data_IF_745763902666
#
_entry.id   IF_745763902666
#
_cell.length_a   1.000
_cell.length_b   1.000
_cell.length_c   1.000
_cell.angle_alpha   90.00
_cell.angle_beta   90.00
_cell.angle_gamma   90.00
#
_symmetry.space_group_name_H-M   'P 1'
#
loop_
_entity.id
_entity.type
_entity.pdbx_description
1 polymer ?
#
# COMPACT_ATOMS: atom_id res chain seq x y z
N UNK A 1 -48.35 37.16 -26.91
CA UNK A 1 -49.37 36.04 -26.16
C UNK A 1 -49.42 37.46 -24.92
N UNK A 2 -50.05 37.75 -24.62
CA UNK A 2 -50.58 38.60 -23.33
C UNK A 2 -50.53 37.89 -21.74
N UNK A 3 -49.45 38.55 -21.35
CA UNK A 3 -49.23 38.02 -20.11
C UNK A 3 -50.18 38.45 -18.89
N UNK A 4 -50.73 37.46 -17.97
CA UNK A 4 -52.09 37.59 -17.39
C UNK A 4 -50.95 37.44 -15.83
N UNK A 5 -52.00 38.49 -14.61
CA UNK A 5 -51.03 38.32 -13.55
C UNK A 5 -52.54 37.87 -12.67
N UNK A 6 -52.48 37.12 -11.85
CA UNK A 6 -52.95 36.43 -10.61
C UNK A 6 -53.51 37.88 -10.02
N UNK A 7 -54.33 38.19 -9.65
CA UNK A 7 -55.38 39.41 -8.91
C UNK A 7 -55.47 38.73 -7.26
N UNK A 8 -56.43 37.69 -7.36
CA UNK A 8 -56.55 36.63 -6.48
C UNK A 8 -57.72 35.97 -6.56
N UNK A 9 -59.01 35.03 -5.83
CA UNK A 9 -60.10 35.12 -6.07
C UNK A 9 -61.15 35.46 -6.41
N UNK A 10 -62.17 35.05 -6.95
CA UNK A 10 -63.22 35.54 -6.85
C UNK A 10 -64.10 35.33 -5.14
N UNK A 11 -65.44 36.54 -5.27
CA UNK A 11 -65.92 36.15 -3.76
C UNK A 11 -66.60 34.74 -3.84
N UNK A 12 -67.48 33.78 -4.39
CA UNK A 12 -68.00 32.90 -5.05
C UNK A 12 -66.72 31.76 -4.74
N UNK A 13 -65.60 31.72 -4.90
CA UNK A 13 -64.17 30.85 -4.39
C UNK A 13 -64.12 29.96 -5.53
N UNK A 14 -64.91 30.20 -6.69
CA UNK A 14 -64.73 29.00 -7.70
C UNK A 14 -63.84 29.30 -8.87
N UNK A 15 -63.86 30.58 -8.81
CA UNK A 15 -62.98 31.48 -10.22
C UNK A 15 -61.56 32.52 -9.58
N UNK A 16 -60.15 32.37 -10.54
CA UNK A 16 -59.54 33.09 -10.13
C UNK A 16 -59.61 34.47 -10.92
N UNK A 17 -59.31 35.80 -10.24
CA UNK A 17 -59.51 37.05 -10.85
C UNK A 17 -57.74 37.26 -11.60
N UNK A 18 -57.72 37.54 -13.13
CA UNK A 18 -56.74 37.73 -13.41
C UNK A 18 -56.65 39.08 -14.26
N UNK A 19 -55.69 39.87 -14.17
CA UNK A 19 -55.35 41.03 -15.35
C UNK A 19 -54.41 41.12 -16.25
N UNK A 20 -54.56 42.09 -17.40
CA UNK A 20 -53.37 41.99 -18.13
C UNK A 20 -52.75 43.15 -17.85
N UNK A 21 -51.52 43.66 -18.70
CA UNK A 21 -50.81 44.73 -19.00
C UNK A 21 -51.45 46.13 -18.58
N UNK A 22 -52.98 45.76 -19.20
CA UNK A 22 -53.74 46.92 -19.82
C UNK A 22 -54.76 47.02 -18.64
N UNK A 23 -54.46 46.41 -17.57
CA UNK A 23 -55.90 46.43 -16.36
C UNK A 23 -56.97 46.19 -17.06
N UNK A 24 -57.51 45.34 -17.84
CA UNK A 24 -58.52 44.68 -18.21
C UNK A 24 -58.96 42.94 -17.60
N UNK A 25 -59.74 43.05 -16.84
CA UNK A 25 -59.90 41.90 -16.03
C UNK A 25 -60.22 40.25 -17.30
N UNK A 26 -59.84 39.30 -16.64
CA UNK A 26 -60.42 38.32 -16.75
C UNK A 26 -60.75 37.57 -15.81
N UNK A 27 -61.42 36.13 -16.12
CA UNK A 27 -61.67 35.29 -14.52
C UNK A 27 -61.27 34.13 -15.65
N UNK A 28 -60.87 32.73 -14.86
CA UNK A 28 -60.64 31.58 -14.80
C UNK A 28 -61.16 30.65 -13.92
N UNK A 29 -61.58 29.48 -14.39
CA UNK A 29 -62.45 28.24 -13.35
C UNK A 29 -61.58 27.98 -12.43
N UNK A 30 -61.77 27.63 -11.24
CA UNK A 30 -60.86 26.34 -10.51
C UNK A 30 -61.57 24.80 -11.04
N UNK A 31 -61.18 24.53 -11.77
CA UNK A 31 -61.08 23.36 -12.55
C UNK A 31 -60.09 22.39 -12.14
N UNK A 32 -60.76 20.89 -11.44
CA UNK A 32 -60.32 19.72 -11.30
C UNK A 32 -59.29 19.72 -12.17
N UNK A 33 -58.67 20.02 -13.38
CA UNK A 33 -57.59 20.01 -14.64
C UNK A 33 -56.87 21.17 -13.73
N UNK A 34 -56.95 22.22 -13.64
CA UNK A 34 -56.39 23.37 -13.19
C UNK A 34 -55.79 22.95 -11.55
N UNK A 35 -56.62 22.44 -10.69
CA UNK A 35 -55.85 21.68 -9.16
C UNK A 35 -54.85 20.96 -9.66
N UNK A 36 -55.16 19.81 -10.55
CA UNK A 36 -54.04 18.97 -10.83
C UNK A 36 -53.06 19.17 -11.29
N UNK A 37 -53.02 20.19 -12.02
CA UNK A 37 -51.74 20.86 -13.07
C UNK A 37 -50.86 21.80 -12.06
N UNK A 38 -51.58 22.60 -11.37
CA UNK A 38 -50.79 23.58 -10.59
C UNK A 38 -50.41 22.94 -9.46
N UNK A 39 -50.89 21.63 -8.51
CA UNK A 39 -50.38 20.84 -7.59
C UNK A 39 -49.71 19.41 -8.11
N UNK A 40 -49.19 19.59 -9.37
CA UNK A 40 -48.64 18.22 -9.89
C UNK A 40 -46.92 18.71 -9.29
N UNK A 41 -46.48 17.54 -8.19
CA UNK A 41 -45.13 18.08 -7.68
C UNK A 41 -44.14 18.22 -9.18
N UNK A 42 -43.48 19.07 -9.33
CA UNK A 42 -42.21 19.21 -9.94
C UNK A 42 -41.14 18.32 -10.01
N UNK A 43 -41.04 16.95 -10.64
CA UNK A 43 -39.67 16.17 -10.41
C UNK A 43 -38.89 17.33 -10.56
N UNK A 44 -38.45 18.34 -10.21
CA UNK A 44 -37.00 19.11 -10.05
C UNK A 44 -36.26 18.33 -8.93
N UNK A 45 -35.41 17.84 -10.32
CA UNK A 45 -34.21 16.45 -10.05
C UNK A 45 -33.79 17.52 -8.68
N UNK A 46 -34.00 16.84 -7.50
CA UNK A 46 -33.24 17.34 -6.41
C UNK A 46 -31.70 16.96 -7.05
N UNK A 47 -30.89 17.68 -6.59
CA UNK A 47 -29.47 17.15 -7.03
C UNK A 47 -29.03 16.17 -5.78
N UNK A 48 -28.74 14.96 -6.56
CA UNK A 48 -28.26 13.99 -5.46
C UNK A 48 -26.89 14.84 -4.93
N UNK A 49 -27.16 15.53 -3.74
CA UNK A 49 -26.12 15.95 -3.31
C UNK A 49 -25.56 14.30 -2.41
N UNK A 50 -24.48 13.79 -3.17
CA UNK A 50 -23.74 12.66 -2.41
C UNK A 50 -24.25 12.67 -0.81
N UNK A 51 -25.07 12.41 -0.16
CA UNK A 51 -24.54 12.09 1.43
C UNK A 51 -22.95 11.91 1.46
N UNK A 52 -21.83 12.47 1.25
CA UNK A 52 -20.95 12.18 1.89
C UNK A 52 -20.87 12.20 3.51
N UNK A 53 -20.87 10.90 3.42
CA UNK A 53 -20.90 10.18 5.08
C UNK A 53 -19.69 11.26 5.83
N UNK A 54 -19.34 12.45 5.74
CA UNK A 54 -17.99 13.28 6.49
C UNK A 54 -17.43 12.18 7.62
N UNK A 55 -16.36 11.67 7.95
CA UNK A 55 -15.73 11.00 8.69
C UNK A 55 -15.98 12.34 9.88
N UNK A 56 -16.66 11.59 10.83
CA UNK A 56 -17.21 12.38 12.61
C UNK A 56 -16.04 13.01 13.09
N UNK A 57 -15.99 14.31 13.81
CA UNK A 57 -14.58 14.55 14.76
C UNK A 57 -14.35 13.36 15.69
N UNK A 58 -15.09 12.83 16.39
CA UNK A 58 -14.61 11.82 17.17
C UNK A 58 -13.36 10.91 16.65
N UNK A 59 -14.27 10.28 15.39
CA UNK A 59 -13.22 9.48 14.45
C UNK A 59 -11.89 10.26 13.64
N UNK A 60 -11.94 11.72 13.40
CA UNK A 60 -10.39 12.36 13.45
C UNK A 60 -9.97 12.53 14.45
N UNK A 61 -10.52 12.54 15.85
CA UNK A 61 -9.42 12.12 16.88
C UNK A 61 -8.82 10.94 17.20
N UNK A 62 -9.94 9.90 17.19
CA UNK A 62 -9.44 8.94 16.78
C UNK A 62 -7.89 8.49 16.29
N UNK A 63 -7.99 8.41 14.93
CA UNK A 63 -7.21 8.66 13.94
C UNK A 63 -5.76 9.33 14.53
N UNK A 64 -6.03 10.65 14.92
CA UNK A 64 -4.68 11.64 15.63
C UNK A 64 -4.18 11.00 16.40
N UNK A 65 -5.01 10.21 17.32
CA UNK A 65 -4.30 9.80 18.45
C UNK A 65 -3.65 8.13 18.11
N UNK A 66 -4.14 7.33 17.09
CA UNK A 66 -3.26 6.19 16.33
C UNK A 66 -2.19 6.61 15.23
N UNK A 67 -1.54 8.13 15.44
CA UNK A 67 -0.69 8.13 14.88
C UNK A 67 -0.71 8.57 13.65
N UNK A 68 -1.84 8.82 13.05
CA UNK A 68 -2.03 9.11 11.31
C UNK A 68 -1.80 10.66 11.49
N UNK A 69 -1.11 11.00 9.75
CA UNK A 69 -1.16 12.30 9.66
C UNK A 69 -2.51 12.90 9.35
N UNK A 70 -1.99 14.62 9.73
CA UNK A 70 -3.36 15.46 9.16
C UNK A 70 -3.92 14.86 7.37
N UNK A 71 -2.72 14.79 6.52
CA UNK A 71 -2.95 14.77 4.99
C UNK A 71 -3.74 13.00 5.05
N UNK A 72 -3.29 11.89 5.89
CA UNK A 72 -4.09 11.11 5.25
C UNK A 72 -5.27 10.88 5.88
N UNK A 73 -5.72 11.77 7.28
CA UNK A 73 -6.95 11.80 7.85
C UNK A 73 -8.21 13.08 7.19
N UNK A 74 -7.50 13.52 6.08
CA UNK A 74 -8.28 14.30 4.93
C UNK A 74 -8.60 13.46 4.25
N UNK A 75 -7.38 12.84 3.42
CA UNK A 75 -7.46 12.37 2.36
C UNK A 75 -8.55 10.69 2.17
N UNK A 76 -8.43 10.16 3.59
CA UNK A 76 -9.48 8.50 4.04
C UNK A 76 -10.67 9.19 4.28
N UNK A 77 -10.44 10.51 5.27
CA UNK A 77 -12.32 11.21 5.76
C UNK A 77 -12.48 11.81 4.73
N UNK A 78 -12.12 12.36 3.47
CA UNK A 78 -12.89 13.08 2.34
C UNK A 78 -12.61 14.31 3.09
N UNK A 79 -12.06 14.90 3.76
CA UNK A 79 -12.37 16.41 4.23
C UNK A 79 -11.45 17.21 3.69
N UNK A 80 -11.00 18.46 4.12
CA UNK A 80 -10.21 19.49 4.11
C UNK A 80 -9.48 19.10 5.39
N UNK A 81 -7.84 19.55 4.91
CA UNK A 81 -6.63 19.50 6.36
C UNK A 81 -6.89 20.49 7.12
N UNK A 82 -7.24 22.00 6.61
CA UNK A 82 -7.44 22.68 7.50
C UNK A 82 -9.04 22.59 8.46
N UNK A 83 -9.88 21.44 8.19
CA UNK A 83 -10.99 20.60 8.78
C UNK A 83 -10.26 20.13 9.87
N UNK A 84 -9.59 19.33 9.89
CA UNK A 84 -8.66 18.02 10.82
C UNK A 84 -7.93 19.44 11.72
N UNK A 85 -7.18 20.20 11.60
CA UNK A 85 -6.29 21.01 12.14
C UNK A 85 -7.19 21.46 13.24
N UNK A 86 -8.44 22.30 12.80
CA UNK A 86 -9.19 22.94 13.64
C UNK A 86 -9.46 21.64 15.06
N UNK A 87 -9.57 20.59 15.06
CA UNK A 87 -10.00 19.21 15.70
C UNK A 87 -8.69 18.57 16.23
N UNK A 88 -7.57 19.39 15.86
CA UNK A 88 -6.28 18.17 15.89
C UNK A 88 -6.01 19.16 17.25
N UNK A 89 -5.98 20.03 18.15
CA UNK A 89 -4.92 20.54 19.29
C UNK A 89 -4.94 19.93 20.49
N UNK A 90 -5.44 19.31 21.08
CA UNK A 90 -5.59 19.03 22.16
C UNK A 90 -4.62 17.60 21.77
N UNK A 91 -4.76 16.95 20.82
CA UNK A 91 -3.88 15.84 20.61
C UNK A 91 -2.62 15.69 20.06
N UNK A 92 -2.84 16.94 19.68
CA UNK A 92 -0.85 17.22 19.05
C UNK A 92 -0.56 17.59 20.10
N UNK A 93 -1.16 18.61 21.41
CA UNK A 93 -0.18 19.03 22.36
C UNK A 93 0.26 17.64 23.54
N UNK A 94 -0.72 16.88 23.66
CA UNK A 94 -0.51 15.69 24.14
C UNK A 94 0.66 14.62 23.72
N UNK A 95 0.84 14.23 22.08
CA UNK A 95 1.81 14.31 21.28
C UNK A 95 3.19 14.83 21.87
N UNK A 96 3.20 15.63 21.95
CA UNK A 96 4.45 16.84 21.47
C UNK A 96 4.63 16.56 23.38
N UNK A 97 3.83 16.79 23.98
CA UNK A 97 4.67 16.76 25.56
C UNK A 97 5.01 15.11 25.46
N UNK A 98 4.52 14.00 25.40
CA UNK A 98 5.25 12.89 25.31
C UNK A 98 6.52 13.17 24.85
N UNK A 99 6.94 13.71 23.45
CA UNK A 99 8.07 13.18 22.43
C UNK A 99 9.20 14.80 23.48
N UNK A 100 8.40 15.57 24.36
CA UNK A 100 9.38 16.59 24.77
C UNK A 100 10.14 15.52 26.31
N UNK A 101 9.04 15.05 26.63
CA UNK A 101 9.84 13.90 27.99
C UNK A 101 10.49 12.76 27.62
N UNK A 102 10.48 12.43 26.64
CA UNK A 102 11.22 11.29 25.96
C UNK A 102 12.75 11.61 25.29
N UNK A 103 12.70 12.98 24.96
CA UNK A 103 13.92 13.66 24.60
C UNK A 103 14.55 14.16 25.83
N UNK A 104 13.97 14.75 26.43
CA UNK A 104 14.40 14.71 28.04
C UNK A 104 15.73 14.09 28.12
N UNK A 105 14.78 12.34 28.17
CA UNK A 105 14.85 10.64 28.92
C UNK A 105 16.78 11.34 29.43
N UNK A 106 17.33 11.43 30.24
CA UNK A 106 18.82 10.65 30.38
C UNK A 106 19.10 9.31 29.85
N UNK A 107 20.11 9.20 28.70
CA UNK A 107 20.44 7.81 28.35
C UNK A 107 21.96 7.51 29.17
N UNK A 108 22.08 6.28 29.87
CA UNK A 108 23.00 5.92 30.60
C UNK A 108 23.49 5.22 29.97
N UNK A 109 24.61 5.53 29.15
CA UNK A 109 25.80 4.54 28.33
C UNK A 109 26.62 4.05 29.25
N UNK A 110 27.39 4.72 30.31
CA UNK A 110 28.11 3.85 31.12
C UNK A 110 28.37 4.27 32.88
N UNK A 111 28.11 3.67 33.53
CA UNK A 111 28.29 4.52 34.89
C UNK A 111 29.06 5.08 35.15
N UNK A 112 29.96 6.07 34.68
CA UNK A 112 30.95 7.19 34.08
C UNK A 112 31.16 7.91 33.75
N UNK A 113 29.93 7.58 32.54
CA UNK A 113 29.99 8.60 31.49
C UNK A 113 28.64 8.91 31.02
N UNK A 114 28.33 10.24 31.34
CA UNK A 114 27.37 11.39 30.40
C UNK A 114 25.67 11.49 31.01
N UNK A 115 25.65 12.36 31.14
CA UNK A 115 24.34 13.01 31.25
C UNK A 115 23.91 13.21 29.85
N UNK A 116 23.70 12.72 28.84
CA UNK A 116 23.38 13.24 27.88
C UNK A 116 21.99 13.12 27.62
N UNK A 117 21.23 13.38 26.86
CA UNK A 117 19.55 13.26 27.00
C UNK A 117 19.09 11.90 26.02
N UNK A 118 18.60 11.84 25.53
CA UNK A 118 17.66 11.10 24.37
C UNK A 118 18.10 11.65 22.75
N UNK A 119 17.57 13.08 23.24
CA UNK A 119 17.94 13.78 21.92
C UNK A 119 19.31 13.88 21.77
N UNK A 120 20.31 14.40 22.53
CA UNK A 120 21.54 14.53 22.08
C UNK A 120 22.38 13.30 21.34
N UNK A 121 21.94 12.34 22.33
CA UNK A 121 22.50 10.93 21.84
C UNK A 121 22.64 10.66 20.20
N UNK A 122 20.92 10.75 19.69
CA UNK A 122 19.95 11.15 18.31
C UNK A 122 21.53 12.29 17.35
N UNK A 123 21.03 13.24 17.90
CA UNK A 123 22.21 14.27 17.63
C UNK A 123 23.43 13.98 17.39
N UNK A 124 24.25 13.21 17.89
CA UNK A 124 25.42 12.91 17.70
C UNK A 124 25.63 11.95 17.07
N UNK A 125 24.44 10.71 16.87
CA UNK A 125 25.11 10.01 15.67
C UNK A 125 24.45 10.12 14.21
N UNK A 126 23.57 11.21 14.01
CA UNK A 126 23.33 12.13 13.21
C UNK A 126 23.99 13.11 12.39
N UNK A 127 24.08 14.26 13.35
CA UNK A 127 25.17 14.98 12.82
C UNK A 127 26.87 14.55 11.78
N UNK A 128 27.51 13.78 12.32
CA UNK A 128 28.75 13.67 11.90
C UNK A 128 28.21 12.77 10.38
N UNK A 129 27.37 12.19 9.80
CA UNK A 129 26.38 11.86 8.68
C UNK A 129 25.90 13.06 7.44
N UNK A 130 25.67 14.59 8.47
CA UNK A 130 25.60 16.07 7.51
C UNK A 130 24.07 15.73 7.84
N UNK A 131 23.57 15.07 8.62
CA UNK A 131 21.92 15.04 8.67
C UNK A 131 21.33 16.42 10.07
N UNK A 132 20.89 17.42 9.27
CA UNK A 132 20.48 18.27 10.18
C UNK A 132 19.20 18.46 11.27
N UNK A 133 19.08 19.04 12.05
CA UNK A 133 18.37 18.75 13.57
C UNK A 133 17.52 19.15 13.16
N UNK A 134 16.93 20.70 12.28
CA UNK A 134 16.02 20.69 11.64
C UNK A 134 15.03 19.91 10.97
N UNK A 135 15.76 19.06 9.71
CA UNK A 135 15.45 18.16 8.82
C UNK A 135 14.89 16.92 9.64
N UNK A 136 14.71 16.41 11.09
CA UNK A 136 13.72 15.40 11.92
C UNK A 136 12.65 15.68 11.84
N UNK A 137 11.67 14.42 11.65
CA UNK A 137 10.20 14.67 12.14
C UNK A 137 10.16 13.66 12.86
N UNK A 138 9.34 14.29 14.28
CA UNK A 138 9.13 12.89 14.74
C UNK A 138 7.80 13.02 14.95
N UNK A 139 6.90 11.91 15.10
CA UNK A 139 5.89 11.04 15.50
C UNK A 139 5.91 10.50 16.27
N UNK A 140 4.79 10.48 17.36
CA UNK A 140 4.48 9.24 18.30
C UNK A 140 2.69 8.88 18.37
N UNK A 141 2.21 8.04 19.17
CA UNK A 141 0.57 7.21 19.07
C UNK A 141 1.22 7.05 20.38
N UNK A 142 -0.06 6.23 20.89
CA UNK A 142 -0.34 5.65 22.10
C UNK A 142 -0.32 4.27 22.07
N UNK A 143 0.49 3.08 22.14
CA UNK A 143 0.02 1.36 22.19
C UNK A 143 -1.53 0.68 22.99
N UNK A 144 -1.50 -0.06 22.86
CA UNK A 144 -2.64 -0.84 23.57
C UNK A 144 -1.87 -1.67 25.10
N UNK A 145 -0.56 -1.67 25.10
CA UNK A 145 0.00 -1.65 26.77
C UNK A 145 -0.02 -0.85 27.60
N UNK A 146 -0.53 0.43 26.68
CA UNK A 146 -0.04 1.62 27.61
C UNK A 146 1.58 2.57 27.22
N UNK A 147 2.12 1.82 26.62
CA UNK A 147 3.55 2.50 26.27
C UNK A 147 2.98 3.32 24.98
N UNK A 148 4.47 4.23 24.71
CA UNK A 148 4.25 5.11 23.57
C UNK A 148 5.06 4.41 22.62
N UNK A 149 4.62 4.59 21.49
CA UNK A 149 5.32 4.25 20.25
C UNK A 149 6.06 5.52 19.75
N UNK A 150 7.28 5.64 19.53
CA UNK A 150 8.02 6.90 18.90
C UNK A 150 8.69 6.27 17.43
N UNK A 151 8.37 7.38 16.36
CA UNK A 151 9.07 7.52 15.41
C UNK A 151 9.83 8.64 14.88
N UNK A 152 10.96 8.19 14.03
CA UNK A 152 11.97 9.55 14.09
C UNK A 152 11.53 9.28 12.27
N UNK A 153 11.59 10.10 11.53
CA UNK A 153 12.11 10.59 10.63
C UNK A 153 13.11 11.04 10.23
N UNK A 154 14.38 10.76 9.51
CA UNK A 154 15.15 11.31 9.07
C UNK A 154 16.10 11.21 8.19
N UNK A 155 16.47 12.36 7.09
CA UNK A 155 17.76 12.13 6.17
C UNK A 155 18.51 10.88 6.23
N UNK A 156 18.24 10.36 5.13
CA UNK A 156 19.40 9.10 4.48
C UNK A 156 20.31 9.30 3.34
N UNK A 157 21.38 8.88 3.04
CA UNK A 157 22.22 8.36 1.61
C UNK A 157 20.89 8.29 0.54
N UNK A 158 20.15 7.11 0.76
CA UNK A 158 19.31 6.77 0.30
C UNK A 158 17.98 7.00 0.06
N UNK A 159 17.81 8.13 0.73
CA UNK A 159 16.21 9.01 0.95
C UNK A 159 16.19 9.38 2.52
N UNK A 160 15.02 8.69 3.09
CA UNK A 160 14.76 8.82 4.42
C UNK A 160 14.78 7.40 5.42
N UNK A 161 15.45 7.58 6.59
CA UNK A 161 15.81 6.64 7.33
C UNK A 161 14.46 6.88 8.27
N UNK A 162 13.95 5.75 9.36
CA UNK A 162 12.75 4.89 9.95
C UNK A 162 13.17 5.03 11.17
N UNK A 163 13.43 5.67 12.13
CA UNK A 163 14.21 5.21 13.55
C UNK A 163 12.94 4.54 14.72
N UNK A 164 12.78 3.69 15.12
CA UNK A 164 11.56 3.74 16.18
C UNK A 164 11.62 3.20 17.46
N UNK A 165 10.86 3.64 18.56
CA UNK A 165 11.16 3.36 20.17
C UNK A 165 9.91 3.18 20.76
N UNK A 166 9.91 2.64 21.82
CA UNK A 166 9.01 2.13 22.59
C UNK A 166 9.11 3.10 24.03
N UNK A 167 8.50 4.29 24.38
CA UNK A 167 8.37 4.81 25.42
C UNK A 167 7.21 4.39 26.47
N UNK A 168 7.71 4.16 28.10
CA UNK A 168 7.17 4.10 29.40
C UNK A 168 7.21 5.42 29.55
N UNK A 169 6.27 6.01 30.05
CA UNK A 169 6.27 7.38 30.79
C UNK A 169 6.33 7.26 32.21
N UNK A 170 5.77 6.54 32.92
CA UNK A 170 5.94 6.09 34.03
C UNK A 170 7.10 5.01 34.63
N UNK A 171 7.56 4.62 33.83
CA UNK A 171 9.01 3.87 34.07
C UNK A 171 10.38 4.74 33.65
N UNK A 172 10.22 5.85 33.22
CA UNK A 172 10.90 6.46 32.00
C UNK A 172 12.42 5.75 31.58
N UNK A 173 11.44 4.53 30.99
CA UNK A 173 12.18 3.82 29.93
C UNK A 173 12.08 4.23 28.87
N UNK A 174 12.98 3.81 27.83
CA UNK A 174 12.56 4.03 26.26
C UNK A 174 13.55 2.92 25.53
N UNK A 175 12.96 1.95 24.94
CA UNK A 175 13.64 0.29 24.61
C UNK A 175 13.73 0.69 22.82
N UNK A 176 14.55 0.39 21.87
CA UNK A 176 14.61 0.87 20.85
C UNK A 176 13.54 -0.53 20.13
N UNK A 177 12.66 -0.61 19.04
CA UNK A 177 11.74 -1.13 18.53
C UNK A 177 12.40 -1.50 16.76
N UNK A 178 13.18 -1.20 16.49
CA UNK A 178 13.75 -1.77 15.20
C UNK A 178 15.89 -1.00 15.48
N UNK A 179 16.51 -1.77 14.27
CA UNK A 179 17.21 -2.19 14.25
C UNK A 179 18.09 -0.63 14.12
N UNK A 180 17.60 0.35 13.41
CA UNK A 180 17.74 1.78 13.00
C UNK A 180 17.48 2.74 14.53
N UNK A 181 16.78 2.46 15.21
CA UNK A 181 16.27 2.76 16.90
C UNK A 181 17.55 2.42 17.77
N UNK A 182 18.30 1.03 17.56
CA UNK A 182 19.08 0.60 18.24
C UNK A 182 20.59 1.38 17.85
N UNK A 183 20.24 1.29 16.65
CA UNK A 183 21.95 1.77 15.74
C UNK A 183 21.95 3.01 16.17
N UNK A 184 20.94 4.29 16.63
CA UNK A 184 20.98 5.37 16.97
C UNK A 184 21.26 6.06 18.42
N UNK A 185 21.02 4.89 19.25
CA UNK A 185 21.22 4.92 20.84
C UNK A 185 22.48 4.49 21.12
N UNK A 186 23.08 3.11 19.99
CA UNK A 186 24.52 2.28 20.20
C UNK A 186 23.83 1.24 21.09
N UNK A 187 22.44 0.66 20.99
CA UNK A 187 22.21 -0.70 22.04
C UNK A 187 21.90 -1.78 20.81
N UNK A 188 21.52 -2.55 21.09
CA UNK A 188 21.82 -3.98 20.20
C UNK A 188 20.42 -4.32 19.56
N UNK A 189 20.23 -4.45 18.17
CA UNK A 189 18.80 -4.38 17.85
C UNK A 189 17.65 -5.32 18.61
N UNK A 190 16.55 -4.85 18.65
CA UNK A 190 15.59 -6.60 19.24
C UNK A 190 15.79 -7.50 18.66
N UNK A 191 16.01 -9.10 19.09
CA UNK A 191 16.21 -9.93 18.80
C UNK A 191 14.15 -10.35 17.75
N UNK A 192 14.35 -10.46 16.15
CA UNK A 192 13.46 -10.52 15.63
C UNK A 192 13.28 -11.94 16.05
N UNK A 193 11.68 -12.41 16.47
CA UNK A 193 11.13 -13.91 16.64
C UNK A 193 10.85 -13.86 14.89
N UNK A 194 11.89 -14.75 14.24
CA UNK A 194 11.43 -15.35 12.98
C UNK A 194 10.07 -16.07 13.44
N UNK A 195 9.28 -15.85 13.32
CA UNK A 195 7.28 -16.31 13.37
C UNK A 195 7.51 -17.45 11.49
N UNK A 196 7.85 -18.14 11.50
CA UNK A 196 7.53 -19.24 10.10
C UNK A 196 6.27 -18.36 9.63
N UNK A 197 5.86 -17.30 8.90
CA UNK A 197 4.86 -17.22 8.63
C UNK A 197 4.61 -18.59 7.53
N UNK A 198 3.76 -19.28 7.92
CA UNK A 198 3.32 -20.21 6.36
C UNK A 198 2.29 -19.22 5.37
N UNK A 199 3.10 -18.69 4.26
CA UNK A 199 2.56 -18.48 3.45
C UNK A 199 1.23 -19.05 2.98
N UNK A 200 0.15 -19.62 3.11
CA UNK A 200 -0.85 -19.66 2.60
C UNK A 200 -1.07 -18.98 0.96
N UNK A 201 -0.37 -19.83 -0.04
CA UNK A 201 -1.35 -19.23 -1.65
C UNK A 201 -2.76 -19.03 -1.50
N UNK A 202 -2.76 -17.92 -2.17
CA UNK A 202 -4.65 -18.44 -2.45
C UNK A 202 -4.76 -19.18 -3.42
N UNK A 203 -6.14 -19.85 -3.06
CA UNK A 203 -6.69 -20.49 -3.90
C UNK A 203 -6.13 -21.13 -5.41
N UNK A 204 -6.41 -19.52 -5.94
CA UNK A 204 -5.80 -19.24 -7.01
C UNK A 204 -4.37 -19.30 -7.63
N UNK A 205 -3.51 -19.65 -6.98
CA UNK A 205 -2.11 -19.88 -7.22
C UNK A 205 -1.90 -21.18 -7.78
N UNK A 206 -1.05 -20.69 -9.01
CA UNK A 206 -0.67 -21.98 -10.10
C UNK A 206 -0.15 -23.14 -9.68
N UNK A 207 0.46 -23.14 -8.35
CA UNK A 207 1.30 -23.92 -7.38
C UNK A 207 -0.10 -24.75 -6.43
N UNK A 208 -0.82 -24.41 -6.90
CA UNK A 208 -2.29 -25.21 -6.22
C UNK A 208 -3.68 -26.35 -7.36
N UNK A 209 -2.80 -25.29 -8.44
CA UNK A 209 -4.01 -26.36 -8.92
C UNK A 209 -3.75 -27.89 -9.52
N UNK A 210 -4.51 -28.35 -8.48
CA UNK A 210 -3.98 -30.07 -8.50
C UNK A 210 -4.51 -30.20 -9.98
N UNK A 211 -3.26 -30.43 -10.29
CA UNK A 211 -3.14 -31.54 -11.82
C UNK A 211 -4.16 -33.22 -11.31
N UNK A 212 -4.40 -33.37 -12.58
CA UNK A 212 -5.67 -34.43 -11.79
C UNK A 212 -4.22 -35.68 -12.00
N UNK A 213 -4.14 -35.96 -10.87
CA UNK A 213 -3.13 -37.38 -10.27
C UNK A 213 -3.98 -38.06 -11.42
N UNK A 214 -3.31 -38.57 -12.23
CA UNK A 214 -3.19 -39.79 -13.07
C UNK A 214 -2.99 -41.06 -11.51
N UNK A 215 -3.79 -41.46 -11.32
CA UNK A 215 -3.04 -42.46 -10.35
C UNK A 215 -3.14 -43.77 -11.05
N UNK A 216 -1.80 -44.77 -11.28
CA UNK A 216 -1.06 -45.23 -11.79
C UNK A 216 -2.33 -46.01 -11.08
N UNK A 217 -3.07 -46.60 -12.10
CA UNK A 217 -4.28 -48.34 -11.78
C UNK A 217 -3.26 -49.29 -11.52
N UNK A 218 -2.90 -49.67 -10.39
CA UNK A 218 -2.21 -50.35 -9.85
C UNK A 218 -3.33 -51.84 -9.68
N UNK A 219 -2.76 -52.95 -10.93
CA UNK A 219 -3.27 -54.24 -11.72
C UNK A 219 -3.55 -54.69 -10.00
N UNK A 220 -4.92 -55.42 -9.70
CA UNK A 220 -4.91 -56.00 -8.95
C UNK A 220 -3.91 -57.62 -9.07
N UNK A 221 -3.87 -58.08 -7.77
CA UNK A 221 -3.03 -59.67 -8.19
C UNK A 221 -3.98 -60.33 -9.18
N UNK A 222 -5.30 -60.72 -9.00
CA UNK A 222 -6.20 -61.52 -9.81
C UNK A 222 -5.79 -61.36 -10.90
N UNK A 223 -5.48 -59.62 -11.63
CA UNK A 223 -5.10 -59.46 -13.57
C UNK A 223 -4.19 -60.05 -13.75
N UNK A 224 -3.10 -60.50 -12.81
CA UNK A 224 -1.57 -61.11 -13.41
C UNK A 224 -1.56 -62.44 -13.81
N UNK A 225 -2.70 -63.17 -13.16
CA UNK A 225 -2.99 -64.90 -13.43
C UNK A 225 -3.40 -65.36 -15.17
N UNK A 226 -4.05 -63.87 -15.43
CA UNK A 226 -4.53 -64.03 -16.98
C UNK A 226 -3.58 -63.64 -17.84
N UNK A 227 -3.19 -64.63 -18.73
CA UNK A 227 -2.11 -64.94 -19.80
C UNK A 227 -2.83 -64.15 -20.98
N UNK A 228 -2.38 -62.81 -21.76
CA UNK A 228 -2.96 -61.99 -22.24
C UNK A 228 -2.43 -62.98 -23.29
N UNK A 229 -3.70 -62.94 -24.68
CA UNK A 229 -3.72 -62.93 -25.80
C UNK A 229 -3.07 -61.93 -26.70
N UNK A 230 -1.77 -62.41 -27.17
CA UNK A 230 -0.76 -61.77 -28.05
C UNK A 230 -1.44 -60.66 -28.99
N UNK A 231 -1.92 -59.21 -28.29
CA UNK A 231 -2.18 -58.39 -28.91
C UNK A 231 -0.81 -57.34 -29.08
N UNK A 232 -0.25 -56.97 -30.16
CA UNK A 232 1.18 -56.56 -30.66
C UNK A 232 1.22 -54.71 -30.45
N UNK A 233 2.30 -54.71 -29.07
CA UNK A 233 2.59 -53.31 -28.51
C UNK A 233 4.00 -53.11 -29.48
N UNK A 234 3.20 -52.26 -30.62
CA UNK A 234 5.21 -51.30 -31.14
C UNK A 234 5.35 -51.31 -29.99
N UNK A 235 7.35 -51.67 -30.09
CA UNK A 235 7.99 -51.35 -29.05
C UNK A 235 8.18 -49.85 -29.50
N UNK A 236 7.94 -48.82 -28.75
CA UNK A 236 8.17 -47.32 -29.10
C UNK A 236 9.62 -47.33 -28.16
N UNK A 237 10.71 -46.79 -28.85
CA UNK A 237 11.97 -47.08 -28.73
C UNK A 237 12.03 -46.27 -28.10
N UNK A 238 13.25 -45.96 -26.70
CA UNK A 238 13.38 -44.84 -25.91
C UNK A 238 14.05 -43.77 -26.70
N UNK A 239 13.73 -42.55 -25.62
CA UNK A 239 14.23 -41.71 -26.52
C UNK A 239 16.08 -41.18 -26.40
N UNK A 240 16.45 -41.38 -27.40
CA UNK A 240 17.87 -41.25 -28.00
C UNK A 240 18.06 -39.76 -27.11
N UNK A 241 19.27 -39.93 -26.09
CA UNK A 241 19.99 -38.69 -25.87
C UNK A 241 20.30 -37.87 -26.46
N UNK A 242 19.35 -36.58 -26.86
CA UNK A 242 20.04 -35.64 -27.61
C UNK A 242 21.57 -35.45 -27.47
N UNK A 243 21.95 -36.04 -28.51
CA UNK A 243 24.19 -35.92 -28.70
C UNK A 243 23.49 -33.86 -29.02
N UNK A 244 24.42 -33.87 -28.20
CA UNK A 244 25.08 -32.56 -28.61
C UNK A 244 25.24 -32.31 -30.13
N UNK A 245 25.22 -31.83 -31.13
CA UNK A 245 25.62 -31.64 -32.39
C UNK A 245 26.52 -31.10 -31.94
N UNK A 246 27.81 -30.67 -32.48
CA UNK A 246 29.00 -29.72 -33.04
C UNK A 246 28.81 -28.96 -34.59
N UNK A 247 27.42 -29.05 -35.45
CA UNK A 247 27.33 -28.95 -36.43
C UNK A 247 26.32 -28.08 -36.50
N UNK A 248 25.87 -26.78 -36.69
CA UNK A 248 24.39 -26.10 -36.82
C UNK A 248 23.51 -27.03 -37.67
N UNK A 249 22.37 -26.61 -36.82
CA UNK A 249 21.50 -27.30 -38.52
C UNK A 249 20.60 -25.68 -39.15
N UNK A 250 20.14 -26.22 -40.14
CA UNK A 250 19.82 -25.48 -41.34
C UNK A 250 18.47 -24.73 -40.84
N UNK A 251 18.08 -24.48 -39.80
CA UNK A 251 17.28 -23.56 -39.03
C UNK A 251 17.90 -22.71 -38.65
N UNK A 252 19.52 -22.88 -38.10
CA UNK A 252 19.93 -21.73 -36.91
C UNK A 252 21.00 -20.80 -38.16
N UNK A 253 20.81 -20.99 -39.22
CA UNK A 253 21.17 -20.61 -40.53
C UNK A 253 20.58 -19.33 -41.00
N UNK A 254 18.92 -18.97 -40.23
CA UNK A 254 17.83 -18.16 -41.00
C UNK A 254 17.56 -17.19 -39.58
N UNK A 255 18.36 -17.87 -38.79
CA UNK A 255 18.94 -16.72 -37.74
C UNK A 255 20.24 -16.10 -38.08
N UNK A 256 20.75 -15.80 -38.98
CA UNK A 256 22.14 -15.49 -39.36
C UNK A 256 23.65 -15.84 -38.38
N UNK A 257 22.66 -17.21 -37.68
CA UNK A 257 24.16 -17.45 -36.84
C UNK A 257 24.95 -18.48 -37.75
N UNK A 258 25.73 -18.13 -38.25
CA UNK A 258 26.93 -19.00 -39.01
C UNK A 258 28.56 -19.52 -37.95
N UNK A 259 28.06 -19.37 -37.02
CA UNK A 259 29.13 -20.06 -36.09
C UNK A 259 28.35 -19.70 -34.55
N UNK A 260 28.88 -20.88 -33.25
CA UNK A 260 28.59 -19.99 -31.87
C UNK A 260 29.58 -19.13 -31.37
N UNK A 261 29.44 -18.60 -30.71
CA UNK A 261 30.64 -17.45 -30.31
C UNK A 261 31.86 -18.79 -29.43
N UNK A 262 33.34 -18.50 -29.82
CA UNK A 262 33.88 -19.07 -29.77
C UNK A 262 34.30 -18.75 -27.99
N UNK A 263 34.23 -19.73 -27.01
CA UNK A 263 34.27 -19.62 -25.24
C UNK A 263 35.20 -19.99 -25.09
N UNK A 264 36.03 -19.28 -24.76
CA UNK A 264 37.52 -19.57 -24.01
C UNK A 264 37.37 -20.79 -23.19
N UNK A 265 38.04 -21.82 -22.99
CA UNK A 265 38.36 -23.08 -21.96
C UNK A 265 38.38 -22.44 -21.31
N UNK A 266 37.70 -22.79 -19.81
CA UNK A 266 37.91 -22.97 -18.15
C UNK A 266 39.82 -22.46 -18.16
N UNK A 267 40.21 -23.45 -18.80
CA UNK A 267 41.89 -23.42 -18.57
C UNK A 267 42.67 -22.51 -19.19
N UNK A 268 41.95 -21.59 -20.70
CA UNK A 268 42.25 -20.53 -20.94
C UNK A 268 41.98 -19.58 -19.97
N UNK A 269 40.88 -19.47 -19.53
CA UNK A 269 40.24 -18.04 -18.37
C UNK A 269 41.12 -18.04 -17.66
N UNK A 270 42.00 -19.30 -16.54
CA UNK A 270 42.17 -19.47 -15.59
C UNK A 270 43.67 -19.49 -15.37
N UNK A 271 44.50 -19.70 -16.82
CA UNK A 271 45.96 -19.57 -16.78
C UNK A 271 46.48 -19.07 -17.92
N UNK A 272 45.88 -18.42 -18.65
CA UNK A 272 45.70 -17.08 -20.05
C UNK A 272 46.78 -17.99 -21.21
N UNK A 273 46.12 -17.35 -22.68
CA UNK A 273 46.91 -17.97 -23.69
C UNK A 273 48.07 -18.15 -24.14
N UNK A 274 48.69 -19.61 -24.53
CA UNK A 274 50.08 -19.93 -24.80
C UNK A 274 49.81 -19.77 -26.20
N UNK A 275 50.64 -18.30 -26.33
CA UNK A 275 51.27 -17.75 -27.75
C UNK A 275 52.05 -19.17 -28.36
N UNK A 276 51.55 -19.91 -29.04
CA UNK A 276 51.95 -20.55 -30.25
C UNK A 276 53.07 -19.98 -31.45
N UNK A 277 54.60 -19.62 -30.84
CA UNK A 277 55.27 -19.28 -31.58
C UNK A 277 55.71 -20.36 -33.10
N UNK A 278 55.53 -19.48 -33.98
CA UNK A 278 55.68 -20.36 -35.47
C UNK A 278 56.79 -20.07 -35.72
N UNK A 279 57.49 -20.85 -36.46
CA UNK A 279 58.73 -21.49 -36.75
C UNK A 279 59.48 -20.40 -37.63
N UNK A 280 60.94 -19.75 -37.45
CA UNK A 280 61.55 -19.44 -38.52
C UNK A 280 61.95 -20.57 -39.92
N UNK A 281 61.49 -19.64 -40.65
CA UNK A 281 62.19 -19.77 -42.45
C UNK A 281 62.79 -19.07 -42.70
N UNK A 282 64.06 -19.57 -43.07
CA UNK A 282 65.16 -19.32 -43.77
C UNK A 282 65.15 -17.60 -44.59
#
# INVERSE_FOLDING_TARGET
MSELRLNGKTEDGNHLALVDGEGKNYSLRISDTLRATVNQPRLTSVPVEAVQEFISVKEIQRRLRAGESFEQVAREGGISVDKVERFSGPIMQEREYILSRARELIMRKDAHRSDLTFADVVHAKLAPRGVDTDALSWNTWRLADGTWHIELHYPNRDGNGIATWNFDPARRALDPSDDNGAWLIGEEAPTRVVAPGIIHADNSHPSRIEEPRIEPQIPRIADLFEAPEEEAVEKAEPPRLAVIRETPSAADSQDGITARAKVPSWDEIMFGRKTDEAPEDN
#
